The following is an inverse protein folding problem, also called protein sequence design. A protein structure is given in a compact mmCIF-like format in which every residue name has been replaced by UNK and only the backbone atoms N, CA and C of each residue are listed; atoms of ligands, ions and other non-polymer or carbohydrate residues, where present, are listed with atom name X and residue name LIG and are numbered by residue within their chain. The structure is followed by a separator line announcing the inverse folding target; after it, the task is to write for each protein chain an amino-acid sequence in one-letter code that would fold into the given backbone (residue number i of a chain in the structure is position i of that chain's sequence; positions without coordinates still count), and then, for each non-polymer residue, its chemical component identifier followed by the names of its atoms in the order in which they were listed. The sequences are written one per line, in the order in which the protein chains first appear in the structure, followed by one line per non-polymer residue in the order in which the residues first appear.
data_IF_263026612549
#
_entry.id   IF_263026612549
#
_cell.length_a   1.000
_cell.length_b   1.000
_cell.length_c   1.000
_cell.angle_alpha   90.00
_cell.angle_beta   90.00
_cell.angle_gamma   90.00
#
_symmetry.space_group_name_H-M   'P 1'
#
loop_
_entity.id
_entity.type
_entity.pdbx_description
1 polymer ?
#
# COMPACT_ATOMS: atom_id res chain seq x y z
N UNK A 1 -5.10 5.30 -11.46
CA UNK A 1 -5.32 4.95 -10.04
C UNK A 1 -4.40 5.44 -9.10
N UNK A 2 -4.86 5.94 -7.80
CA UNK A 2 -4.14 6.82 -6.92
C UNK A 2 -4.13 6.09 -5.25
N UNK A 3 -3.03 5.86 -5.17
CA UNK A 3 -2.67 4.68 -3.72
C UNK A 3 -1.30 5.27 -3.07
N UNK A 4 -1.86 5.20 -1.57
CA UNK A 4 -0.92 5.68 -0.70
C UNK A 4 -0.77 4.00 -0.11
N UNK A 5 0.97 4.17 0.74
CA UNK A 5 0.93 3.06 1.61
C UNK A 5 1.68 3.96 2.90
N UNK A 6 0.91 3.59 3.98
CA UNK A 6 1.92 4.52 4.71
C UNK A 6 0.71 5.19 5.72
N UNK A 7 0.95 5.31 7.52
CA UNK A 7 -0.31 6.39 7.90
C UNK A 7 0.00 7.69 7.89
N UNK A 8 1.49 8.06 7.87
CA UNK A 8 1.81 9.07 7.71
C UNK A 8 1.82 9.85 6.40
N UNK A 9 1.87 9.43 5.28
CA UNK A 9 1.21 9.60 3.95
C UNK A 9 -0.19 9.77 3.80
N UNK A 10 -0.94 8.34 4.35
CA UNK A 10 -2.11 8.55 4.29
C UNK A 10 -2.79 9.94 4.86
N UNK A 11 -2.71 9.97 6.26
CA UNK A 11 -3.25 10.95 6.70
C UNK A 11 -3.12 12.20 6.20
N UNK A 12 -1.95 13.13 5.91
CA UNK A 12 -1.72 13.96 5.58
C UNK A 12 -2.46 14.51 3.61
N UNK A 13 -2.40 13.48 2.93
CA UNK A 13 -3.59 13.06 1.90
C UNK A 13 -4.62 13.55 1.96
N UNK A 14 -5.41 12.82 3.25
CA UNK A 14 -6.14 12.88 3.18
C UNK A 14 -6.70 14.55 3.77
N UNK A 15 -6.07 14.85 4.99
CA UNK A 15 -6.16 15.97 5.39
C UNK A 15 -5.85 17.44 4.64
N UNK A 16 -5.34 16.94 3.00
CA UNK A 16 -5.57 18.23 1.94
C UNK A 16 -6.85 17.38 0.97
N UNK A 17 -7.18 16.84 1.66
CA UNK A 17 -8.54 16.92 0.66
C UNK A 17 -8.51 15.72 -0.63
N UNK A 18 -7.41 14.91 -0.56
CA UNK A 18 -7.24 14.01 -1.44
C UNK A 18 -7.47 12.81 -1.60
N UNK A 19 -8.85 12.38 -1.71
CA UNK A 19 -8.89 10.88 -1.56
C UNK A 19 -8.36 9.55 -2.30
N UNK A 20 -7.32 9.06 -2.41
CA UNK A 20 -6.30 7.83 -2.87
C UNK A 20 -7.37 6.56 -3.04
N UNK A 21 -7.55 5.91 -4.01
CA UNK A 21 -8.35 4.54 -4.58
C UNK A 21 -7.95 3.94 -3.57
N UNK A 22 -6.72 3.71 -2.79
CA UNK A 22 -6.22 2.76 -2.29
C UNK A 22 -5.70 3.23 -1.06
N UNK A 23 -5.70 2.59 0.07
CA UNK A 23 -4.77 3.51 1.10
C UNK A 23 -4.31 2.01 1.90
N UNK A 24 -3.27 1.69 2.09
CA UNK A 24 -2.26 1.22 3.01
C UNK A 24 -1.28 1.35 3.90
N UNK A 25 -2.29 0.88 5.23
CA UNK A 25 -1.93 1.72 6.36
C UNK A 25 -1.26 0.33 7.47
N UNK A 26 -0.14 0.96 8.35
CA UNK A 26 -0.07 -0.07 9.40
C UNK A 26 -0.41 0.87 10.73
N UNK A 27 -0.79 -0.19 12.06
CA UNK A 27 -1.33 0.51 13.02
C UNK A 27 -0.14 0.92 13.75
N UNK A 28 0.93 1.01 13.07
CA UNK A 28 2.09 1.45 14.35
C UNK A 28 2.34 2.43 14.47
N UNK A 29 1.32 3.45 13.98
CA UNK A 29 1.30 5.15 14.62
C UNK A 29 0.20 5.33 15.46
N UNK A 30 -0.69 4.55 15.36
CA UNK A 30 -2.05 4.50 16.17
C UNK A 30 -1.67 3.89 17.49
N UNK A 31 -0.78 3.95 18.05
CA UNK A 31 -0.06 3.86 19.47
C UNK A 31 -0.75 4.59 20.46
N UNK A 32 -1.72 5.67 19.93
CA UNK A 32 -2.10 6.57 21.02
C UNK A 32 -3.71 6.26 20.14
N UNK A 33 -4.85 6.53 21.08
CA UNK A 33 -6.08 6.72 20.61
C UNK A 33 -6.51 8.26 19.63
N UNK A 34 -5.89 7.73 18.99
CA UNK A 34 -6.55 8.73 17.71
C UNK A 34 -7.45 8.41 16.99
N UNK A 35 -8.32 8.98 16.58
CA UNK A 35 -9.71 8.69 16.23
C UNK A 35 -9.31 8.02 15.08
N UNK A 36 -9.74 6.73 14.15
CA UNK A 36 -9.35 5.89 13.25
C UNK A 36 -9.84 7.05 12.34
N UNK A 37 -8.44 7.38 11.39
CA UNK A 37 -8.47 8.03 10.25
C UNK A 37 -10.34 7.96 9.54
N UNK A 38 -10.76 8.87 9.43
CA UNK A 38 -12.41 8.61 8.73
C UNK A 38 -12.50 8.44 7.62
N UNK A 39 -11.57 7.36 7.35
CA UNK A 39 -11.52 6.49 5.85
C UNK A 39 -12.86 5.73 5.61
N UNK A 40 -14.03 6.79 5.16
CA UNK A 40 -15.40 6.15 4.16
C UNK A 40 -15.25 5.47 3.43
N UNK A 41 -14.45 4.45 3.83
CA UNK A 41 -14.35 3.22 2.88
C UNK A 41 -14.53 2.19 3.51
N UNK A 42 -14.75 1.22 2.52
CA UNK A 42 -14.56 -0.15 3.22
C UNK A 42 -13.30 -0.49 3.28
N UNK A 43 -13.21 -0.95 5.01
CA UNK A 43 -11.65 -1.17 5.63
C UNK A 43 -11.77 -2.68 5.75
N UNK A 44 -10.50 -3.21 5.30
CA UNK A 44 -9.93 -4.91 5.06
C UNK A 44 -8.95 -4.89 6.29
N UNK A 45 -8.55 -6.33 6.58
CA UNK A 45 -7.56 -6.05 7.51
C UNK A 45 -6.73 -7.48 6.76
N UNK A 46 -5.31 -7.24 6.90
CA UNK A 46 -4.24 -8.64 6.23
C UNK A 46 -3.56 -8.84 7.24
N UNK A 47 -2.64 -9.91 7.66
CA UNK A 47 -1.37 -9.96 7.80
C UNK A 47 -0.24 -9.79 7.11
N UNK A 48 0.59 -9.46 7.32
CA UNK A 48 2.18 -9.12 6.63
C UNK A 48 3.12 -8.59 7.60
N UNK A 49 3.82 -10.07 7.83
CA UNK A 49 5.07 -10.06 8.94
C UNK A 49 6.14 -8.99 8.47
N UNK A 50 7.18 -8.39 9.34
CA UNK A 50 7.68 -7.63 8.64
C UNK A 50 8.86 -8.21 7.58
N UNK A 51 9.01 -7.22 6.92
CA UNK A 51 10.09 -8.06 5.90
C UNK A 51 9.71 -9.11 4.54
N UNK A 52 8.21 -9.25 4.92
CA UNK A 52 7.53 -9.75 3.74
C UNK A 52 6.54 -8.89 3.00
N UNK A 53 6.14 -9.94 1.98
CA UNK A 53 4.70 -9.61 1.06
C UNK A 53 4.35 -11.23 1.21
N UNK A 54 2.87 -10.94 2.32
CA UNK A 54 2.19 -12.44 1.93
C UNK A 54 0.95 -12.89 0.95
N UNK A 55 0.98 -13.51 0.47
CA UNK A 55 -0.09 -13.94 -0.68
C UNK A 55 -1.45 -13.33 -0.01
N UNK A 56 -1.90 -13.65 1.13
CA UNK A 56 -2.99 -12.78 1.33
C UNK A 56 -3.49 -11.43 1.68
N UNK A 57 -2.05 -10.49 1.32
CA UNK A 57 -2.17 -9.33 1.55
C UNK A 57 -1.74 -8.72 -0.44
N UNK A 58 -1.35 -9.43 -1.35
CA UNK A 58 -1.33 -9.60 -2.66
C UNK A 58 -2.83 -9.91 -3.17
N UNK A 59 -3.20 -10.91 -3.05
CA UNK A 59 -4.74 -11.26 -3.61
C UNK A 59 -5.82 -10.36 -2.93
N UNK A 60 -5.95 -9.67 -1.80
CA UNK A 60 -6.53 -8.28 -1.24
C UNK A 60 -6.11 -7.12 -2.53
N UNK A 61 -5.24 -6.80 -2.53
CA UNK A 61 -4.62 -5.68 -3.30
C UNK A 61 -4.97 -6.45 -4.64
N UNK A 62 -4.97 -6.90 -5.42
CA UNK A 62 -5.24 -7.45 -6.75
C UNK A 62 -6.79 -7.60 -6.37
N UNK A 63 -7.73 -7.94 -6.09
CA UNK A 63 -8.98 -7.55 -5.88
C UNK A 63 -9.66 -6.04 -5.93
N UNK A 64 -8.89 -5.34 -5.27
CA UNK A 64 -8.98 -3.81 -4.95
C UNK A 64 -9.19 -3.35 -6.44
N UNK A 65 -7.89 -3.34 -6.93
CA UNK A 65 -7.47 -3.07 -7.86
C UNK A 65 -8.11 -3.50 -9.52
N UNK A 66 -8.43 -4.76 -9.73
CA UNK A 66 -9.27 -5.40 -10.59
C UNK A 66 -10.67 -4.98 -10.24
N UNK A 67 -10.73 -4.75 -9.31
CA UNK A 67 -12.95 -4.20 -8.97
C UNK A 67 -12.87 -2.90 -9.33
N UNK A 68 -11.89 -2.18 -8.58
CA UNK A 68 -12.03 -0.67 -9.03
C UNK A 68 -12.32 -0.12 -7.53
N UNK A 69 -12.16 -1.11 -6.49
CA UNK A 69 -12.98 -0.67 -5.54
C UNK A 69 -12.05 0.31 -4.65
N UNK A 70 -12.78 1.45 -4.10
CA UNK A 70 -12.27 2.32 -2.96
C UNK A 70 -11.90 1.58 -1.86
N UNK A 71 -10.88 1.12 -1.27
CA UNK A 71 -10.11 0.57 -0.17
C UNK A 71 -9.46 0.96 0.99
N UNK A 72 -9.49 0.84 2.10
CA UNK A 72 -8.70 0.92 3.44
C UNK A 72 -8.07 -0.54 3.55
N UNK A 73 -6.78 -0.66 3.20
CA UNK A 73 -6.02 -1.57 3.89
C UNK A 73 -5.36 -1.91 4.68
N UNK A 74 -5.80 -2.49 6.47
CA UNK A 74 -5.45 -2.14 7.31
C UNK A 74 -3.88 -3.39 7.17
N UNK A 75 -3.09 -3.31 7.90
CA UNK A 75 -1.62 -4.76 8.14
C UNK A 75 -1.44 -4.80 9.34
N UNK A 76 -1.70 -5.76 9.82
CA UNK A 76 -1.31 -6.21 10.92
C UNK A 76 0.18 -6.59 10.55
N UNK A 77 0.95 -5.92 10.78
CA UNK A 77 2.73 -6.07 10.86
C UNK A 77 3.58 -5.24 10.19
N UNK A 78 3.65 -5.46 8.88
CA UNK A 78 4.12 -4.04 7.70
C UNK A 78 3.81 -4.03 6.51
N UNK A 79 3.85 -2.75 6.49
CA UNK A 79 3.27 -2.26 5.08
C UNK A 79 4.08 -1.48 3.70
N UNK A 80 5.32 -1.54 4.50
CA UNK A 80 6.26 -0.86 3.04
C UNK A 80 6.24 -1.38 2.43
N UNK A 81 6.82 -2.88 2.00
CA UNK A 81 7.32 -3.81 1.19
C UNK A 81 5.49 -4.47 0.28
N UNK A 82 4.37 -4.03 0.42
CA UNK A 82 3.38 -3.64 -0.14
C UNK A 82 3.32 -2.77 -1.19
N UNK A 83 3.97 -1.49 -1.31
CA UNK A 83 4.28 -0.65 -2.55
C UNK A 83 4.61 -1.66 -3.57
N UNK A 84 5.14 -3.01 -3.66
CA UNK A 84 5.67 -3.66 -4.80
C UNK A 84 4.75 -4.63 -5.64
N UNK A 85 3.85 -5.01 -4.84
CA UNK A 85 2.89 -5.80 -5.43
C UNK A 85 1.34 -4.81 -6.01
N UNK A 86 1.60 -2.95 -5.43
CA UNK A 86 0.83 -2.02 -5.95
C UNK A 86 1.18 -1.63 -7.37
N UNK A 87 2.90 -1.04 -7.47
CA UNK A 87 3.69 -1.23 -8.53
C UNK A 87 3.31 -2.67 -9.31
N UNK A 88 3.42 -3.55 -9.19
CA UNK A 88 3.44 -4.68 -10.35
C UNK A 88 2.27 -5.06 -10.74
N UNK A 89 0.98 -4.31 -10.12
CA UNK A 89 -0.43 -4.80 -10.71
C UNK A 89 -1.42 -3.62 -11.03
N UNK A 90 -1.29 -2.72 -10.27
CA UNK A 90 -2.10 -1.36 -11.04
C UNK A 90 -1.69 -0.83 -12.27
N UNK A 91 -2.70 -0.10 -12.88
CA UNK A 91 -2.69 0.18 -14.34
C UNK A 91 -1.80 1.36 -14.46
N UNK A 92 -1.19 1.17 -15.62
CA UNK A 92 -0.05 2.23 -15.69
C UNK A 92 -0.37 3.42 -15.98
N UNK A 93 0.20 4.91 -15.90
CA UNK A 93 -0.49 6.25 -15.19
C UNK A 93 -0.86 6.01 -13.82
N UNK A 94 -1.11 4.92 -13.78
CA UNK A 94 -1.46 4.88 -11.86
C UNK A 94 -0.41 5.67 -11.04
N UNK A 95 -0.24 6.68 -9.85
CA UNK A 95 0.20 7.11 -8.92
C UNK A 95 0.27 6.60 -7.57
N UNK A 96 1.72 6.07 -6.83
CA UNK A 96 1.51 5.40 -5.74
C UNK A 96 2.98 6.64 -4.80
N UNK A 97 2.20 6.92 -3.32
CA UNK A 97 2.86 7.92 -2.85
C UNK A 97 2.85 6.64 -1.82
N UNK A 98 4.28 6.81 -1.02
CA UNK A 98 4.96 6.22 0.27
C UNK A 98 5.77 6.99 1.01
N UNK A 99 5.47 6.40 1.91
CA UNK A 99 6.61 7.07 3.53
C UNK A 99 8.10 6.33 3.04
N UNK A 100 8.98 6.97 3.53
CA UNK A 100 9.96 6.50 3.15
C UNK A 100 11.24 7.41 4.16
N UNK A 101 11.91 6.28 5.41
CA UNK A 101 12.87 6.90 6.41
C UNK A 101 14.13 8.16 5.71
N UNK A 102 13.77 8.77 6.57
CA UNK A 102 14.81 10.20 5.78
C UNK A 102 14.20 11.02 4.72
N UNK A 103 13.81 10.25 3.87
CA UNK A 103 13.62 10.74 2.54
C UNK A 103 12.06 11.50 2.88
N UNK A 104 10.99 11.48 3.64
CA UNK A 104 10.05 11.62 3.55
C UNK A 104 8.88 10.77 2.94
N UNK A 105 7.74 11.84 1.77
CA UNK A 105 7.23 11.40 0.67
C UNK A 105 7.64 11.16 -0.51
N UNK A 106 7.56 10.23 -1.28
CA UNK A 106 8.51 9.60 -2.18
C UNK A 106 6.99 9.15 -3.48
N UNK A 107 6.92 9.56 -4.01
CA UNK A 107 6.45 9.59 -5.59
C UNK A 107 6.32 8.89 -6.65
N UNK A 108 6.06 8.28 -6.92
CA UNK A 108 6.17 6.79 -7.97
C UNK A 108 4.44 6.92 -8.85
N UNK A 109 4.96 7.41 -10.03
CA UNK A 109 4.39 6.99 -11.37
C UNK A 109 4.73 6.12 -11.95
N UNK A 110 3.41 5.22 -12.17
CA UNK A 110 3.65 3.66 -12.62
C UNK A 110 4.10 3.96 -14.24
N UNK A 111 5.21 3.46 -14.69
CA UNK A 111 5.22 2.96 -15.80
C UNK A 111 5.50 1.75 -16.78
N UNK A 112 5.36 1.18 -17.65
CA UNK A 112 5.42 -0.32 -17.70
C UNK A 112 7.31 -0.88 -17.16
N UNK A 113 8.02 0.00 -17.54
CA UNK A 113 9.33 -0.22 -16.95
C UNK A 113 9.48 -0.38 -15.18
N UNK A 114 9.19 0.19 -14.59
CA UNK A 114 8.52 0.15 -13.12
C UNK A 114 7.73 -0.59 -12.61
N UNK A 115 6.97 -1.14 -13.41
CA UNK A 115 6.16 -3.01 -13.44
C UNK A 115 7.08 -4.02 -13.47
N UNK A 116 7.88 -3.89 -14.42
CA UNK A 116 8.60 -4.82 -14.58
C UNK A 116 9.74 -4.81 -13.51
N UNK A 117 10.29 -3.92 -13.14
CA UNK A 117 11.43 -3.42 -12.07
C UNK A 117 10.68 -4.26 -11.03
N UNK A 118 9.89 -3.96 -10.56
CA UNK A 118 8.63 -4.14 -9.03
C UNK A 118 8.53 -6.01 -9.24
N UNK A 119 7.87 -6.41 -10.70
CA UNK A 119 7.94 -7.99 -10.66
C UNK A 119 9.42 -8.79 -10.33
N UNK A 120 10.08 -7.77 -11.41
CA UNK A 120 11.66 -8.51 -11.14
C UNK A 120 12.21 -8.86 -9.68
N UNK A 121 12.02 -7.45 -8.80
CA UNK A 121 12.46 -7.14 -7.87
C UNK A 121 12.03 -8.47 -7.14
N UNK A 122 10.43 -8.80 -6.92
CA UNK A 122 9.93 -9.55 -6.32
C UNK A 122 10.25 -11.00 -6.80
N UNK A 123 10.32 -11.68 -7.62
CA UNK A 123 10.99 -12.84 -8.00
C UNK A 123 12.34 -12.87 -7.28
N UNK A 124 13.27 -11.87 -6.91
CA UNK A 124 14.07 -12.04 -6.69
C UNK A 124 14.14 -12.53 -4.87
N UNK A 125 12.75 -12.15 -4.48
CA UNK A 125 12.55 -12.33 -2.64
C UNK A 125 12.79 -13.73 -2.61
N UNK A 126 13.32 -14.49 -1.28
CA UNK A 126 13.36 -15.83 -0.83
C UNK A 126 11.29 -15.91 -0.37
N UNK A 127 11.51 -17.08 -0.97
CA UNK A 127 9.80 -17.64 -0.65
C UNK A 127 10.49 -18.13 0.53
N UNK A 128 9.52 -18.12 1.47
CA UNK A 128 9.47 -18.47 2.74
C UNK A 128 8.06 -19.68 3.04
N UNK A 129 8.70 -20.59 2.66
CA UNK A 129 7.94 -22.53 2.82
C UNK A 129 7.25 -21.87 4.07
N UNK A 130 5.90 -22.06 4.30
CA UNK A 130 5.43 -22.13 5.50
C UNK A 130 5.30 -23.57 6.21
#
# INVERSE_FOLDING_TARGET
MFATVGDYVTQHIIEADIHPDIAVIDHRIMREDVEPLEFQREKIFVKNPPGSITIEAQEMLHKAITFNRKLGVVVEGEEDLLVLPLMAMMPTGSVIVYGQPREGMVVVTLTEERRRWAKNFMTMMEEKAN
#
